data_IF_103782319155
#
_entry.id   IF_103782319155
#
_cell.length_a   1.000
_cell.length_b   1.000
_cell.length_c   1.000
_cell.angle_alpha   90.00
_cell.angle_beta   90.00
_cell.angle_gamma   90.00
#
_symmetry.space_group_name_H-M   'P 1'
#
loop_
_entity.id
_entity.type
_entity.pdbx_description
1 polymer ?
#
# COMPACT_ATOMS: atom_id res chain seq x y z
N UNK A 1 39.90 27.65 -78.30
CA UNK A 1 38.70 28.31 -78.22
C UNK A 1 37.38 27.88 -77.76
N UNK A 2 36.71 28.20 -76.72
CA UNK A 2 35.65 27.96 -75.96
C UNK A 2 35.54 27.04 -74.70
N UNK A 3 35.74 27.66 -73.53
CA UNK A 3 35.45 26.70 -72.54
C UNK A 3 34.07 26.77 -72.37
N UNK A 4 33.80 25.36 -71.64
CA UNK A 4 32.45 25.05 -71.22
C UNK A 4 32.57 25.01 -69.63
N UNK A 5 31.94 25.87 -68.97
CA UNK A 5 31.24 25.43 -67.72
C UNK A 5 30.57 24.96 -67.49
N UNK A 6 31.14 23.66 -66.18
CA UNK A 6 29.59 22.38 -65.21
C UNK A 6 29.35 23.62 -64.18
N UNK A 7 28.09 24.03 -64.07
CA UNK A 7 27.51 24.06 -62.81
C UNK A 7 27.33 23.52 -61.63
N UNK A 8 28.01 23.59 -60.49
CA UNK A 8 27.50 22.87 -59.16
C UNK A 8 26.68 23.43 -58.94
N UNK A 9 25.03 22.35 -58.86
CA UNK A 9 24.21 22.56 -58.06
C UNK A 9 24.01 21.67 -56.81
N UNK A 10 24.58 23.00 -55.45
CA UNK A 10 24.70 22.84 -54.22
C UNK A 10 22.96 22.41 -53.84
N UNK A 11 22.55 21.23 -53.49
CA UNK A 11 20.93 21.00 -53.01
C UNK A 11 21.35 21.04 -51.25
N UNK A 12 20.92 21.84 -50.55
CA UNK A 12 20.71 22.22 -48.90
C UNK A 12 19.65 21.15 -48.44
N UNK A 13 19.85 20.15 -47.85
CA UNK A 13 18.64 19.51 -47.23
C UNK A 13 18.69 20.34 -45.87
N UNK A 14 17.60 21.29 -45.76
CA UNK A 14 17.56 21.21 -44.25
C UNK A 14 16.77 20.27 -43.27
N UNK A 15 17.54 19.77 -42.34
CA UNK A 15 16.92 19.34 -41.56
C UNK A 15 15.89 19.86 -40.48
N UNK A 16 14.87 19.39 -40.55
CA UNK A 16 13.80 19.71 -39.80
C UNK A 16 13.93 19.11 -38.16
N UNK A 17 14.53 19.07 -37.41
CA UNK A 17 14.62 18.98 -35.95
C UNK A 17 13.00 18.86 -35.81
N UNK A 18 12.11 17.52 -35.70
CA UNK A 18 10.63 17.53 -34.98
C UNK A 18 11.06 17.37 -33.56
N UNK A 19 10.89 17.87 -32.44
CA UNK A 19 11.19 17.61 -31.19
C UNK A 19 9.90 16.62 -30.86
N UNK A 20 10.17 15.31 -30.48
CA UNK A 20 8.83 14.52 -30.59
C UNK A 20 9.22 15.14 -28.78
N UNK A 21 8.21 15.44 -28.46
CA UNK A 21 7.87 15.90 -27.06
C UNK A 21 7.74 13.61 -26.86
N UNK A 22 7.93 13.38 -25.62
CA UNK A 22 7.77 11.90 -25.00
C UNK A 22 6.49 12.13 -24.23
N UNK A 23 5.69 12.17 -24.77
CA UNK A 23 4.18 11.26 -24.08
C UNK A 23 4.91 9.81 -23.47
N UNK A 24 4.84 9.93 -22.32
CA UNK A 24 4.86 8.48 -21.62
C UNK A 24 3.46 7.55 -21.95
N UNK A 25 3.68 6.54 -23.32
CA UNK A 25 2.40 5.71 -23.00
C UNK A 25 1.89 4.78 -21.96
N UNK A 26 0.11 5.63 -21.66
CA UNK A 26 -0.46 5.02 -20.91
C UNK A 26 -0.04 3.27 -20.77
N UNK A 27 0.51 3.35 -19.67
CA UNK A 27 1.45 1.72 -19.33
C UNK A 27 0.33 0.42 -19.25
N UNK A 28 -1.01 0.57 -19.25
CA UNK A 28 -1.15 -0.56 -19.67
C UNK A 28 -3.02 -0.28 -20.56
N UNK A 29 -2.91 -1.51 -21.17
CA UNK A 29 -3.78 -1.71 -22.14
C UNK A 29 -5.20 -1.73 -21.42
N UNK A 30 -5.74 -0.78 -21.37
CA UNK A 30 -7.21 0.06 -20.14
C UNK A 30 -7.93 -0.74 -21.00
N UNK A 31 -8.56 -1.29 -19.79
CA UNK A 31 -9.73 -1.39 -19.35
C UNK A 31 -10.85 -0.39 -20.19
N UNK A 32 -11.38 -0.23 -21.03
CA UNK A 32 -12.54 1.13 -21.18
C UNK A 32 -13.39 1.09 -20.40
N UNK A 33 -13.22 2.20 -19.24
CA UNK A 33 -14.86 2.19 -18.02
C UNK A 33 -15.59 3.20 -18.72
N UNK A 34 -16.53 2.97 -18.51
CA UNK A 34 -17.40 3.79 -19.22
C UNK A 34 -17.95 5.29 -18.62
N UNK A 35 -18.61 6.20 -18.59
CA UNK A 35 -18.30 7.33 -18.07
C UNK A 35 -19.45 7.12 -16.60
N UNK A 36 -20.28 6.22 -16.68
CA UNK A 36 -20.61 5.98 -15.02
C UNK A 36 -19.99 4.90 -14.36
N UNK A 37 -18.77 4.44 -14.95
CA UNK A 37 -18.12 3.59 -14.04
C UNK A 37 -16.91 4.79 -13.68
N UNK A 38 -16.90 5.53 -14.64
CA UNK A 38 -15.50 6.57 -13.64
C UNK A 38 -16.41 7.66 -12.64
N UNK A 39 -17.54 8.37 -12.59
CA UNK A 39 -18.30 9.09 -12.11
C UNK A 39 -18.71 7.62 -10.24
N UNK A 40 -18.76 6.26 -10.54
CA UNK A 40 -19.01 5.55 -9.61
C UNK A 40 -17.49 4.98 -9.03
N UNK A 41 -16.77 4.91 -9.73
CA UNK A 41 -15.38 5.18 -9.16
C UNK A 41 -14.72 6.33 -8.21
N UNK A 42 -15.32 7.64 -8.79
CA UNK A 42 -14.79 8.87 -8.15
C UNK A 42 -15.53 8.86 -7.22
N UNK A 43 -16.80 8.49 -6.79
CA UNK A 43 -18.00 8.40 -5.80
C UNK A 43 -17.31 7.56 -4.57
N UNK A 44 -16.89 6.29 -4.96
CA UNK A 44 -16.60 5.16 -3.86
C UNK A 44 -15.06 5.88 -3.63
N UNK A 45 -13.84 6.52 -4.35
CA UNK A 45 -12.61 6.84 -3.57
C UNK A 45 -13.12 7.76 -2.91
N UNK A 46 -14.35 9.34 -3.02
CA UNK A 46 -14.02 9.97 -2.38
C UNK A 46 -14.98 9.69 -0.78
N UNK A 47 -15.84 8.81 -1.08
CA UNK A 47 -17.13 8.27 0.24
C UNK A 47 -15.32 7.74 0.72
N UNK A 48 -14.40 6.87 0.62
CA UNK A 48 -13.75 5.77 1.14
C UNK A 48 -12.31 7.03 2.01
N UNK A 49 -12.28 8.12 1.46
CA UNK A 49 -11.08 9.10 1.73
C UNK A 49 -11.80 9.99 2.89
N UNK A 50 -13.29 9.79 3.21
CA UNK A 50 -13.60 10.59 4.37
C UNK A 50 -13.08 9.81 5.44
N UNK A 51 -13.00 8.55 5.32
CA UNK A 51 -12.09 7.57 6.45
C UNK A 51 -11.21 8.40 7.61
N UNK A 52 -10.17 8.81 6.56
CA UNK A 52 -9.06 9.65 6.70
C UNK A 52 -9.22 11.09 7.05
N UNK A 53 -10.54 11.43 6.45
CA UNK A 53 -10.66 13.10 6.42
C UNK A 53 -11.78 13.70 7.82
N UNK A 54 -12.70 13.07 7.67
CA UNK A 54 -14.08 13.01 8.58
C UNK A 54 -13.75 12.28 9.87
N UNK A 55 -13.76 10.82 9.71
CA UNK A 55 -13.20 9.73 10.67
C UNK A 55 -12.08 10.00 10.92
N UNK A 56 -11.13 10.48 11.23
CA UNK A 56 -9.58 10.64 11.92
C UNK A 56 -9.34 10.86 13.19
N UNK A 57 -8.99 10.78 14.16
CA UNK A 57 -8.81 11.10 15.70
C UNK A 57 -8.63 12.63 15.20
N UNK A 58 -9.51 13.20 16.16
CA UNK A 58 -9.59 14.81 16.24
C UNK A 58 -8.01 15.29 16.68
N UNK A 59 -7.56 15.02 17.54
CA UNK A 59 -6.09 15.37 18.41
C UNK A 59 -5.26 15.22 17.52
N UNK A 60 -4.50 13.84 17.22
CA UNK A 60 -3.75 13.60 15.90
C UNK A 60 -3.59 14.24 14.98
N UNK A 61 -4.97 14.24 14.19
CA UNK A 61 -5.59 13.77 12.69
C UNK A 61 -4.57 12.56 12.20
N UNK A 62 -4.32 11.59 12.94
CA UNK A 62 -4.13 10.33 12.44
C UNK A 62 -5.36 9.27 12.29
N UNK A 63 -5.45 8.27 11.34
CA UNK A 63 -5.94 7.53 11.13
C UNK A 63 -6.37 6.30 12.19
N UNK A 64 -7.46 6.61 12.87
CA UNK A 64 -8.32 5.60 13.73
C UNK A 64 -8.12 3.97 13.36
N UNK A 65 -7.56 3.27 14.43
CA UNK A 65 -7.58 1.65 14.00
C UNK A 65 -8.65 1.28 13.44
N UNK A 66 -9.80 1.69 14.36
CA UNK A 66 -11.61 1.39 13.85
C UNK A 66 -12.11 2.41 13.58
N UNK A 67 -13.83 2.31 13.07
CA UNK A 67 -14.49 2.69 13.21
C UNK A 67 -15.28 2.18 13.36
N UNK A 68 -16.21 1.99 13.84
CA UNK A 68 -17.66 1.40 14.35
C UNK A 68 -18.95 2.23 14.46
N UNK A 69 -19.72 2.30 13.20
CA UNK A 69 -20.93 2.72 12.98
C UNK A 69 -21.81 2.92 14.19
N UNK A 70 -22.15 1.98 15.18
CA UNK A 70 -22.94 2.19 16.43
C UNK A 70 -22.06 2.52 17.48
N UNK A 71 -20.82 2.65 17.28
CA UNK A 71 -20.37 3.64 18.75
C UNK A 71 -20.10 2.29 19.53
N UNK A 72 -20.00 1.23 19.43
CA UNK A 72 -19.97 0.26 20.43
C UNK A 72 -18.22 0.18 20.11
N UNK A 73 -17.19 0.07 21.01
CA UNK A 73 -16.14 -0.35 21.21
C UNK A 73 -15.88 -1.48 22.46
N UNK A 74 -16.03 -2.94 22.01
CA UNK A 74 -15.63 -3.72 23.12
C UNK A 74 -14.31 -3.43 24.37
N UNK A 75 -13.18 -2.87 23.34
CA UNK A 75 -11.90 -2.46 23.91
C UNK A 75 -11.62 -0.74 24.28
N UNK A 76 -12.78 0.02 24.13
CA UNK A 76 -12.81 1.43 24.89
C UNK A 76 -11.68 2.06 23.75
N UNK A 77 -11.60 1.38 22.66
CA UNK A 77 -10.27 2.06 21.81
C UNK A 77 -10.97 3.15 20.73
N UNK A 78 -11.66 3.24 21.08
CA UNK A 78 -12.15 4.47 19.59
C UNK A 78 -11.24 5.32 18.81
N UNK A 79 -10.39 5.85 19.73
CA UNK A 79 -9.29 6.81 19.77
C UNK A 79 -7.84 6.30 19.80
N UNK A 80 -7.72 4.90 19.63
CA UNK A 80 -6.18 4.33 19.61
C UNK A 80 -6.02 4.40 17.81
N UNK A 81 -4.96 5.48 17.62
CA UNK A 81 -4.95 5.30 16.28
C UNK A 81 -3.94 4.40 15.43
N UNK A 82 -3.92 3.87 14.79
CA UNK A 82 -2.54 3.07 13.86
C UNK A 82 -1.66 3.51 13.24
N UNK A 83 -0.45 3.23 13.35
CA UNK A 83 0.90 3.60 12.69
C UNK A 83 0.78 3.47 11.03
N UNK A 84 0.75 2.14 10.69
CA UNK A 84 0.78 2.06 9.67
C UNK A 84 -0.48 2.03 8.56
N UNK A 85 -1.94 1.96 9.33
CA UNK A 85 -3.06 2.72 8.54
C UNK A 85 -2.86 4.12 8.40
N UNK A 86 -2.36 4.72 9.09
CA UNK A 86 -1.94 6.34 9.41
C UNK A 86 -1.42 6.57 7.32
N UNK A 87 -0.28 5.63 7.99
CA UNK A 87 0.65 5.58 6.50
C UNK A 87 -0.45 5.63 5.29
N UNK A 88 -1.10 4.86 5.16
CA UNK A 88 -2.09 4.82 4.13
C UNK A 88 -3.20 6.07 4.22
N UNK A 89 -3.49 7.02 5.33
CA UNK A 89 -3.96 7.84 5.17
C UNK A 89 -3.45 9.01 4.77
N UNK A 90 -2.13 9.10 5.13
CA UNK A 90 -1.03 10.07 4.87
C UNK A 90 -1.35 10.39 2.71
N UNK A 91 -1.35 8.90 2.25
CA UNK A 91 -0.95 8.70 0.68
C UNK A 91 -2.68 9.47 0.48
N UNK A 92 -4.14 9.03 1.18
CA UNK A 92 -4.85 9.07 0.76
C UNK A 92 -5.36 10.52 1.02
N UNK A 93 -4.65 11.35 1.51
CA UNK A 93 -4.93 12.88 1.80
C UNK A 93 -4.50 13.28 0.75
N UNK A 94 -3.23 12.87 0.54
CA UNK A 94 -2.59 13.67 -1.47
C UNK A 94 -3.89 13.12 -2.55
N UNK A 95 -4.55 12.24 -2.42
CA UNK A 95 -5.18 12.02 -2.94
C UNK A 95 -6.66 13.00 -3.37
N UNK A 96 -6.96 12.92 -1.84
CA UNK A 96 -8.01 14.50 -1.66
C UNK A 96 -7.43 15.50 -2.19
N UNK A 97 -5.96 15.65 -2.13
CA UNK A 97 -6.16 17.42 -2.50
C UNK A 97 -6.02 17.16 -3.91
N UNK A 98 -5.47 15.60 -5.07
CA UNK A 98 -5.12 15.94 -6.76
C UNK A 98 -6.63 15.64 -7.02
N UNK A 99 -7.14 15.33 -6.24
CA UNK A 99 -8.56 15.21 -6.92
C UNK A 99 -9.55 16.43 -6.59
N UNK A 100 -9.42 17.39 -5.70
CA UNK A 100 -10.12 18.41 -4.75
C UNK A 100 -11.25 17.83 -3.68
N UNK A 101 -11.18 16.78 -3.23
CA UNK A 101 -12.23 17.16 -2.22
C UNK A 101 -11.66 17.35 -1.14
N UNK A 102 -10.82 17.93 -1.05
CA UNK A 102 -10.10 19.25 -0.30
C UNK A 102 -8.88 20.08 -0.95
N UNK A 103 -9.20 20.92 -0.29
CA UNK A 103 -8.13 21.83 -0.80
C UNK A 103 -6.70 21.54 -0.46
N UNK A 104 -5.81 22.26 -1.06
CA UNK A 104 -3.96 21.83 -0.82
C UNK A 104 -3.87 22.49 0.84
N UNK A 105 -4.66 23.80 0.60
CA UNK A 105 -4.38 24.21 2.04
C UNK A 105 -5.00 23.83 3.27
N UNK A 106 -6.20 22.66 3.00
CA UNK A 106 -6.43 22.15 4.38
C UNK A 106 -6.16 20.93 3.91
N UNK A 107 -5.16 20.33 3.20
CA UNK A 107 -4.54 18.97 3.25
C UNK A 107 -2.98 19.55 4.09
N UNK A 108 -2.36 20.40 3.70
CA UNK A 108 -1.30 20.99 4.59
C UNK A 108 -1.66 21.06 5.67
N UNK A 109 -2.57 21.79 6.30
CA UNK A 109 -2.67 21.82 7.87
C UNK A 109 -3.17 20.56 8.42
N UNK A 110 -3.42 19.69 7.89
CA UNK A 110 -3.65 18.18 8.35
C UNK A 110 -3.03 17.22 8.63
N UNK A 111 -1.48 17.42 7.39
CA UNK A 111 -0.45 16.79 7.50
C UNK A 111 0.86 17.40 8.39
N UNK A 112 0.52 18.76 8.32
CA UNK A 112 1.53 19.87 9.70
C UNK A 112 1.13 19.14 10.93
N UNK A 113 -0.37 19.05 11.26
CA UNK A 113 -0.72 18.26 12.58
C UNK A 113 -0.65 17.15 13.09
N UNK A 114 -0.72 15.97 11.53
CA UNK A 114 -0.06 14.71 11.72
C UNK A 114 1.30 14.80 11.80
N UNK A 115 2.28 15.27 11.05
CA UNK A 115 4.24 15.21 11.91
C UNK A 115 4.17 15.90 13.01
N UNK A 116 3.19 16.94 13.05
CA UNK A 116 3.97 17.43 14.36
C UNK A 116 3.59 16.56 15.75
N UNK A 117 2.29 15.73 15.77
CA UNK A 117 1.82 14.86 16.57
C UNK A 117 3.39 13.69 16.42
N UNK A 118 3.72 13.26 15.69
CA UNK A 118 4.27 12.10 14.79
C UNK A 118 5.97 12.62 15.61
N UNK A 119 6.39 13.84 16.05
CA UNK A 119 7.08 14.32 16.23
C UNK A 119 7.49 14.06 17.68
N UNK A 120 6.10 14.38 18.75
CA UNK A 120 5.78 14.28 19.87
C UNK A 120 5.31 12.98 20.42
N UNK A 121 4.96 12.04 20.36
CA UNK A 121 4.50 10.73 20.16
C UNK A 121 6.06 9.48 20.84
N UNK A 122 5.74 8.40 21.22
CA UNK A 122 6.40 7.44 21.54
C UNK A 122 7.42 7.16 20.56
N UNK A 123 8.50 6.82 20.70
CA UNK A 123 9.02 6.54 19.61
C UNK A 123 10.40 5.60 20.36
N UNK A 124 10.77 4.38 19.20
CA UNK A 124 11.71 3.19 20.01
C UNK A 124 12.85 2.92 19.20
N UNK A 125 13.95 3.60 19.22
CA UNK A 125 14.90 3.81 18.21
C UNK A 125 14.48 4.44 16.94
N UNK A 126 13.88 5.44 16.98
CA UNK A 126 13.21 6.22 15.91
C UNK A 126 11.70 5.50 15.25
N UNK A 127 11.14 4.16 15.55
CA UNK A 127 10.57 3.48 15.03
C UNK A 127 9.09 3.70 16.01
N UNK A 128 7.62 3.82 15.23
CA UNK A 128 6.92 4.07 16.31
C UNK A 128 6.05 2.86 16.89
N UNK A 129 5.32 2.42 17.72
CA UNK A 129 4.47 1.46 17.68
C UNK A 129 3.54 1.13 16.98
N UNK A 130 2.63 -0.30 17.17
CA UNK A 130 1.86 -0.34 16.00
C UNK A 130 0.34 0.53 16.41
N UNK A 131 0.33 0.91 17.97
CA UNK A 131 -0.76 1.68 18.44
C UNK A 131 -0.55 2.75 19.06
N UNK A 132 -1.03 3.58 19.19
CA UNK A 132 -0.94 5.01 19.89
C UNK A 132 -2.01 5.43 20.24
N UNK A 133 -2.55 5.66 21.39
CA UNK A 133 -3.74 6.86 21.88
C UNK A 133 -3.58 8.33 21.28
N UNK A 134 -4.33 8.26 20.66
CA UNK A 134 -4.47 10.00 19.56
C UNK A 134 -4.32 11.08 20.17
N UNK A 135 -4.54 10.80 21.55
CA UNK A 135 -5.02 11.94 22.34
C UNK A 135 -3.77 12.58 22.99
N UNK A 136 -2.59 11.63 23.06
CA UNK A 136 -1.35 11.73 24.11
C UNK A 136 -0.22 11.10 23.13
N UNK A 137 -0.35 10.98 22.13
CA UNK A 137 1.51 10.28 21.47
C UNK A 137 1.45 8.61 21.98
N UNK A 138 1.32 8.44 23.17
CA UNK A 138 2.24 7.68 24.13
C UNK A 138 1.35 5.73 23.05
N UNK A 139 2.08 4.94 23.52
CA UNK A 139 1.93 3.40 23.27
C UNK A 139 0.82 3.02 23.35
N UNK A 140 0.22 2.28 23.11
CA UNK A 140 -1.08 1.34 23.22
C UNK A 140 -0.41 -0.06 23.08
N UNK A 141 -0.16 -0.57 23.89
CA UNK A 141 0.45 -2.25 23.72
C UNK A 141 -0.50 -3.26 22.80
N UNK A 142 0.58 -3.65 21.74
CA UNK A 142 -0.64 -4.23 20.60
C UNK A 142 -0.44 -6.18 21.33
N UNK A 143 -0.72 -6.26 22.28
CA UNK A 143 -0.96 -7.19 23.22
C UNK A 143 0.55 -6.78 24.18
N UNK A 144 0.83 -8.03 25.46
CA UNK A 144 1.55 -7.73 26.51
C UNK A 144 2.79 -7.56 26.20
N UNK A 145 3.63 -8.06 25.16
CA UNK A 145 5.29 -7.75 24.65
C UNK A 145 5.24 -6.85 23.51
N UNK A 146 4.44 -6.64 22.80
CA UNK A 146 4.64 -5.86 21.68
C UNK A 146 3.80 -4.15 22.35
N UNK A 147 5.06 -3.36 23.19
CA UNK A 147 4.90 -2.23 23.59
C UNK A 147 5.89 -1.41 23.75
N UNK A 148 6.77 -1.51 22.33
CA UNK A 148 7.66 -0.43 21.84
C UNK A 148 7.77 -0.27 20.50
N UNK A 149 8.49 -0.77 19.34
CA UNK A 149 8.41 -0.11 18.27
C UNK A 149 8.45 -1.08 17.34
N UNK A 150 7.30 -0.75 16.44
CA UNK A 150 7.18 -2.35 14.96
C UNK A 150 7.68 -1.34 13.97
N UNK A 151 8.43 -1.93 13.45
CA UNK A 151 9.40 -1.97 12.07
C UNK A 151 8.56 -1.68 10.91
N UNK A 152 7.27 -2.74 10.90
CA UNK A 152 6.56 -2.57 9.84
C UNK A 152 5.89 -1.83 9.56
N UNK A 153 4.88 -1.46 10.75
CA UNK A 153 4.01 -0.61 10.55
C UNK A 153 5.05 1.30 10.48
N UNK A 154 5.42 1.50 10.75
CA UNK A 154 7.37 2.70 10.62
C UNK A 154 7.20 2.46 9.16
N UNK A 155 7.64 1.22 8.33
CA UNK A 155 7.72 1.48 7.27
C UNK A 155 6.51 1.43 6.10
N UNK A 156 5.07 1.05 6.52
CA UNK A 156 3.60 1.64 6.12
C UNK A 156 3.80 2.95 5.78
N UNK A 157 4.08 3.53 7.52
CA UNK A 157 3.57 5.33 7.62
C UNK A 157 4.86 6.06 6.95
N UNK A 158 6.13 5.22 6.66
CA UNK A 158 7.17 6.47 6.20
C UNK A 158 7.12 6.01 4.41
N UNK A 159 5.95 5.05 4.42
CA UNK A 159 5.84 5.12 2.37
C UNK A 159 4.94 6.07 2.56
N UNK A 160 4.28 6.34 3.07
CA UNK A 160 3.10 7.27 2.78
C UNK A 160 3.97 8.84 3.14
N UNK A 161 4.69 9.24 4.15
CA UNK A 161 5.42 10.47 4.31
C UNK A 161 6.06 10.70 3.36
N UNK A 162 6.73 9.69 2.66
CA UNK A 162 7.71 10.06 1.57
C UNK A 162 7.44 10.81 0.47
N UNK A 163 5.61 10.15 -0.02
CA UNK A 163 4.90 10.37 -1.17
C UNK A 163 4.77 11.65 -0.35
N UNK A 164 4.20 12.37 0.53
CA UNK A 164 3.67 13.75 0.82
C UNK A 164 5.32 14.54 0.69
N UNK A 165 6.36 14.22 1.25
CA UNK A 165 7.61 14.77 1.17
C UNK A 165 7.72 15.51 -0.31
N UNK A 166 7.65 14.19 -1.06
CA UNK A 166 7.71 14.41 -2.50
C UNK A 166 6.51 15.45 -3.45
N UNK A 167 5.95 15.30 -2.91
CA UNK A 167 4.51 15.90 -3.24
C UNK A 167 4.53 17.82 -2.92
N UNK A 168 4.80 17.81 -1.48
CA UNK A 168 5.47 19.15 -1.31
C UNK A 168 6.73 19.97 -1.21
N UNK A 169 7.78 18.91 -1.60
CA UNK A 169 9.28 19.55 -1.64
C UNK A 169 9.70 20.46 -2.37
N UNK A 170 8.51 21.05 -3.90
CA UNK A 170 8.78 21.91 -4.78
C UNK A 170 7.18 22.83 -4.36
N UNK A 171 6.89 22.93 -3.22
CA UNK A 171 5.88 24.05 -2.78
C UNK A 171 6.37 25.13 -2.42
N UNK A 172 5.53 25.65 -1.78
CA UNK A 172 5.67 27.34 -1.35
C UNK A 172 6.59 26.72 0.25
N UNK A 173 7.14 27.98 1.04
CA UNK A 173 7.89 28.19 1.71
C UNK A 173 7.20 27.18 3.23
N UNK A 174 6.21 27.23 3.29
CA UNK A 174 5.46 26.15 4.66
C UNK A 174 5.07 25.05 4.01
N UNK A 175 4.46 24.83 2.47
CA UNK A 175 5.17 23.13 2.25
C UNK A 175 6.24 22.27 2.12
N UNK A 176 7.38 23.18 2.25
CA UNK A 176 8.99 23.10 2.48
C UNK A 176 9.63 22.67 3.55
N UNK A 177 8.86 23.66 4.39
CA UNK A 177 9.04 23.01 5.91
C UNK A 177 8.42 22.36 6.35
N UNK A 178 7.06 22.02 5.96
CA UNK A 178 6.63 20.46 6.01
C UNK A 178 7.44 19.37 5.66
N UNK A 179 7.65 19.91 4.53
CA UNK A 179 8.83 18.45 3.52
C UNK A 179 9.74 17.93 4.75
N UNK A 180 10.31 19.00 5.21
CA UNK A 180 11.59 19.01 5.65
C UNK A 180 11.88 18.58 7.36
N UNK A 181 10.46 18.39 7.09
CA UNK A 181 10.32 18.17 8.93
C UNK A 181 10.13 16.15 9.18
N UNK A 182 9.26 16.00 7.65
CA UNK A 182 9.10 14.38 7.36
C UNK A 182 10.29 14.17 7.01
N UNK A 183 11.37 14.54 6.58
CA UNK A 183 12.94 14.24 6.19
C UNK A 183 13.70 14.16 7.49
N UNK A 184 13.17 14.94 8.39
CA UNK A 184 13.70 14.61 9.74
C UNK A 184 13.24 13.52 10.50
N UNK A 185 11.84 12.98 10.16
CA UNK A 185 11.49 11.77 10.89
C UNK A 185 11.62 10.63 10.34
N UNK A 186 12.26 10.58 8.62
CA UNK A 186 12.52 9.41 8.02
C UNK A 186 14.35 9.22 8.65
N UNK A 187 15.16 10.45 8.61
CA UNK A 187 16.29 9.91 9.18
C UNK A 187 16.41 9.62 10.41
N UNK A 188 15.47 9.96 11.40
CA UNK A 188 15.88 9.04 12.65
C UNK A 188 15.34 7.82 13.00
N UNK A 189 14.79 6.92 12.02
CA UNK A 189 14.77 5.78 11.86
C UNK A 189 16.04 4.96 11.74
N UNK A 190 15.83 4.09 13.10
CA UNK A 190 17.08 3.51 13.28
C UNK A 190 16.97 2.06 12.71
N UNK A 191 16.93 1.33 11.17
CA UNK A 191 16.38 0.12 10.94
C UNK A 191 17.84 -0.76 11.42
N UNK A 192 18.93 -0.22 10.78
CA UNK A 192 19.81 -0.82 11.62
C UNK A 192 19.99 -1.34 13.07
N UNK A 193 19.57 -0.83 13.86
CA UNK A 193 19.01 -1.30 14.99
C UNK A 193 18.51 -2.51 15.75
N UNK A 194 17.52 -2.44 14.57
CA UNK A 194 16.32 -3.68 14.37
C UNK A 194 17.07 -5.08 13.50
N UNK A 195 17.82 -4.74 13.40
CA UNK A 195 18.80 -6.09 12.41
C UNK A 195 19.26 -7.09 14.18
N UNK A 196 19.33 -6.20 15.03
CA UNK A 196 19.72 -7.25 16.49
C UNK A 196 21.25 -7.59 16.50
N UNK A 197 21.84 -7.29 15.62
CA UNK A 197 23.36 -7.76 15.12
C UNK A 197 23.25 -8.93 13.72
N UNK A 198 21.97 -9.47 13.53
CA UNK A 198 22.14 -9.82 12.43
C UNK A 198 21.63 -9.82 11.04
N UNK A 199 21.93 -10.55 9.72
CA UNK A 199 21.46 -10.19 8.44
C UNK A 199 19.98 -10.58 8.24
N UNK A 200 19.33 -10.14 9.39
CA UNK A 200 17.61 -9.93 9.08
C UNK A 200 16.91 -8.93 10.00
N UNK A 201 16.04 -8.08 9.20
CA UNK A 201 15.24 -7.18 10.32
C UNK A 201 14.12 -8.08 11.35
N UNK A 202 14.15 -7.70 12.38
CA UNK A 202 13.19 -8.08 13.31
C UNK A 202 11.79 -6.94 13.38
N UNK A 203 10.97 -7.80 13.53
CA UNK A 203 9.77 -6.26 13.22
C UNK A 203 9.79 -5.93 14.43
N UNK A 204 9.78 -6.27 15.63
CA UNK A 204 9.57 -5.77 16.83
C UNK A 204 10.84 -5.23 17.84
N UNK A 205 10.77 -4.47 18.52
CA UNK A 205 11.51 -4.00 19.88
C UNK A 205 10.86 -3.50 20.84
N UNK A 206 11.71 -3.86 22.28
CA UNK A 206 10.66 -3.05 23.71
C UNK A 206 11.41 -3.19 24.35
N UNK A 207 11.59 -1.80 25.03
CA UNK A 207 12.14 -1.00 25.96
C UNK A 207 12.40 -2.05 27.14
N UNK A 208 10.73 -3.24 27.62
CA UNK A 208 10.80 -3.49 28.87
C UNK A 208 11.18 -4.61 28.89
N UNK A 209 10.72 -5.68 26.96
CA UNK A 209 10.95 -6.81 26.89
C UNK A 209 12.17 -7.04 25.52
N UNK A 210 12.94 -5.63 25.21
CA UNK A 210 14.51 -5.86 24.23
C UNK A 210 13.78 -6.67 23.14
N UNK A 211 14.20 -7.70 22.95
CA UNK A 211 13.48 -8.90 21.62
C UNK A 211 13.13 -10.08 21.72
N UNK A 212 12.40 -10.46 22.84
CA UNK A 212 11.13 -11.28 23.48
C UNK A 212 10.13 -11.73 22.62
N UNK A 213 9.68 -10.65 21.63
CA UNK A 213 8.71 -11.17 20.40
C UNK A 213 9.49 -11.68 19.55
N UNK A 214 10.76 -11.77 19.12
CA UNK A 214 11.52 -12.74 18.76
C UNK A 214 11.21 -12.73 17.39
N UNK A 215 10.33 -11.78 16.54
CA UNK A 215 10.05 -12.22 15.35
C UNK A 215 10.90 -11.78 13.89
N UNK A 216 11.71 -12.30 13.97
CA UNK A 216 12.67 -11.97 12.69
C UNK A 216 11.80 -12.51 11.03
N UNK A 217 11.76 -10.76 10.01
CA UNK A 217 10.58 -10.92 8.96
C UNK A 217 11.37 -11.81 8.08
N UNK A 218 10.86 -13.05 7.89
CA UNK A 218 11.05 -13.34 6.13
C UNK A 218 10.38 -13.52 5.26
N UNK A 219 10.59 -13.34 4.07
CA UNK A 219 9.75 -14.00 2.54
C UNK A 219 9.69 -14.93 2.36
N UNK A 220 8.15 -14.56 1.32
CA UNK A 220 7.61 -13.76 1.19
C UNK A 220 6.41 -13.50 1.93
N UNK A 221 5.93 -12.10 2.01
CA UNK A 221 4.65 -11.70 2.55
C UNK A 221 4.05 -10.59 2.69
N UNK A 222 3.69 -9.60 3.45
CA UNK A 222 3.78 -7.80 3.44
C UNK A 222 4.80 -6.81 3.66
N UNK A 223 5.97 -7.62 4.10
CA UNK A 223 6.36 -6.53 4.59
C UNK A 223 8.16 -6.27 3.59
N UNK A 224 7.91 -6.55 2.57
CA UNK A 224 8.89 -6.27 1.42
C UNK A 224 9.41 -4.85 1.64
N UNK A 225 8.40 -3.68 1.91
CA UNK A 225 8.48 -2.71 1.38
C UNK A 225 9.90 -1.96 2.64
N UNK A 226 9.62 -2.93 4.00
CA UNK A 226 10.58 -2.39 5.23
C UNK A 226 11.82 -2.57 4.38
N UNK A 227 12.23 -3.76 4.04
CA UNK A 227 13.56 -4.13 3.74
C UNK A 227 14.34 -3.16 2.34
N UNK A 228 13.68 -2.30 2.11
CA UNK A 228 13.29 -1.39 0.87
C UNK A 228 13.91 -0.52 1.58
N UNK A 229 12.94 -0.02 2.20
CA UNK A 229 13.60 1.64 3.54
C UNK A 229 14.48 0.68 3.95
N UNK A 230 14.72 -0.07 4.74
CA UNK A 230 15.91 0.24 5.21
C UNK A 230 17.52 -0.05 4.52
N UNK A 231 17.43 -0.55 3.61
CA UNK A 231 18.29 -0.53 2.59
C UNK A 231 18.18 0.88 2.14
N UNK A 232 17.29 1.82 1.68
CA UNK A 232 17.28 2.86 1.10
C UNK A 232 17.75 4.16 2.33
N UNK A 233 17.50 4.24 3.18
CA UNK A 233 18.30 4.64 4.76
C UNK A 233 19.32 5.09 4.41
N UNK A 234 20.08 6.48 4.57
CA UNK A 234 21.09 7.34 4.71
C UNK A 234 21.91 7.54 5.96
N UNK A 235 21.07 7.54 7.20
CA UNK A 235 21.56 7.49 8.32
C UNK A 235 21.57 5.84 9.02
N UNK A 236 20.67 5.51 9.07
CA UNK A 236 20.32 3.99 9.65
C UNK A 236 19.98 2.88 8.57
N UNK A 237 20.95 2.89 7.97
CA UNK A 237 20.98 1.85 6.12
C UNK A 237 21.15 0.50 7.09
N UNK A 238 20.99 -0.23 6.01
CA UNK A 238 21.14 -1.69 6.17
C UNK A 238 22.02 -1.94 4.95
N UNK A 239 23.05 -2.85 5.08
CA UNK A 239 23.66 -3.54 3.73
C UNK A 239 23.01 -4.66 3.20
N UNK A 240 23.14 -4.96 2.03
CA UNK A 240 22.20 -5.87 0.89
C UNK A 240 21.89 -7.51 1.93
N UNK A 241 23.00 -7.96 2.23
CA UNK A 241 22.85 -9.15 3.27
C UNK A 241 22.05 -9.34 3.86
N UNK A 242 21.78 -8.18 4.78
CA UNK A 242 19.80 -8.26 5.25
C UNK A 242 18.81 -8.89 4.51
N UNK A 243 18.73 -8.34 3.18
CA UNK A 243 17.79 -8.38 2.67
C UNK A 243 17.81 -9.72 1.91
N UNK A 244 19.17 -10.17 1.31
CA UNK A 244 19.03 -11.39 0.69
C UNK A 244 19.47 -12.54 1.60
N UNK A 245 19.91 -12.61 2.48
CA UNK A 245 19.71 -13.66 3.72
C UNK A 245 19.32 -13.65 4.84
N UNK A 246 18.72 -12.71 5.18
CA UNK A 246 17.42 -12.52 6.03
C UNK A 246 15.95 -12.68 5.35
N UNK A 247 15.56 -11.41 4.56
CA UNK A 247 14.15 -11.71 3.82
C UNK A 247 14.26 -12.65 2.66
N UNK A 248 14.95 -12.47 1.74
CA UNK A 248 15.24 -13.88 0.68
C UNK A 248 15.54 -15.34 1.02
N UNK A 249 16.13 -15.69 2.44
CA UNK A 249 16.65 -16.59 3.04
C UNK A 249 17.65 -17.36 2.02
N UNK A 250 18.64 -16.32 1.12
CA UNK A 250 19.66 -16.97 0.43
C UNK A 250 19.04 -17.75 -0.85
N UNK A 251 17.59 -17.34 -1.00
CA UNK A 251 17.03 -17.68 -2.36
C UNK A 251 16.11 -19.06 -1.98
N UNK A 252 15.57 -19.21 -0.52
CA UNK A 252 14.47 -20.10 -0.49
C UNK A 252 13.45 -19.43 -0.62
N UNK A 253 13.12 -17.80 -0.88
CA UNK A 253 12.35 -17.13 -0.54
C UNK A 253 11.86 -17.69 -2.49
N UNK A 254 12.21 -18.02 -3.40
CA UNK A 254 12.24 -18.90 -4.49
C UNK A 254 11.52 -20.15 -4.54
N UNK A 255 9.89 -19.95 -4.71
CA UNK A 255 9.46 -21.23 -5.10
C UNK A 255 8.65 -21.32 -5.65
N UNK A 256 8.16 -21.99 -6.88
CA UNK A 256 7.59 -22.02 -7.96
C UNK A 256 6.18 -22.84 -7.46
N UNK A 257 4.89 -22.17 -7.22
CA UNK A 257 3.49 -22.68 -7.13
C UNK A 257 2.32 -22.59 -8.16
N UNK A 258 2.46 -23.52 -9.35
CA UNK A 258 1.20 -23.58 -10.53
C UNK A 258 -0.25 -24.17 -9.96
N UNK A 259 -0.90 -23.15 -9.83
CA UNK A 259 -2.51 -23.43 -9.33
C UNK A 259 -3.39 -22.34 -10.36
N UNK A 260 -4.42 -22.85 -10.41
CA UNK A 260 -5.47 -22.42 -11.35
C UNK A 260 -5.39 -21.58 -12.82
N UNK A 261 -3.93 -22.72 -13.05
CA UNK A 261 -3.43 -21.77 -14.62
C UNK A 261 -2.52 -20.33 -14.20
N UNK A 262 -2.26 -20.10 -13.40
CA UNK A 262 -1.22 -18.37 -12.64
C UNK A 262 -0.09 -19.82 -11.73
N UNK A 263 1.28 -18.88 -11.91
CA UNK A 263 2.15 -19.10 -11.10
C UNK A 263 2.33 -18.02 -10.51
N UNK A 264 2.62 -18.78 -8.95
CA UNK A 264 3.41 -17.85 -8.21
C UNK A 264 5.00 -17.81 -8.22
N UNK A 265 5.73 -17.37 -7.86
CA UNK A 265 7.08 -17.23 -8.35
C UNK A 265 7.94 -17.30 -6.75
N UNK A 266 7.05 -16.75 -5.75
CA UNK A 266 7.78 -16.92 -4.59
C UNK A 266 6.98 -17.60 -3.66
N UNK A 267 7.80 -18.09 -2.30
CA UNK A 267 7.42 -18.70 -1.12
C UNK A 267 6.55 -18.56 -0.29
N UNK A 268 5.21 -18.17 -0.30
CA UNK A 268 4.08 -17.23 0.99
C UNK A 268 4.11 -17.90 2.10
N UNK A 269 5.12 -17.13 2.67
CA UNK A 269 5.22 -17.47 4.32
C UNK A 269 3.23 -18.58 5.02
N UNK A 270 3.79 -19.40 5.77
CA UNK A 270 2.84 -20.22 6.27
C UNK A 270 2.49 -21.39 4.89
N UNK A 271 3.06 -22.01 4.68
CA UNK A 271 3.02 -22.81 3.43
C UNK A 271 1.31 -22.43 2.77
N UNK A 272 1.24 -20.93 2.19
CA UNK A 272 0.33 -20.98 1.36
C UNK A 272 0.47 -21.32 -0.40
N UNK A 273 -0.05 -22.56 -0.91
CA UNK A 273 -0.18 -23.09 -2.53
C UNK A 273 -1.26 -22.13 -3.31
N UNK A 274 -2.25 -21.10 -2.75
CA UNK A 274 -2.71 -20.27 -3.30
C UNK A 274 -1.95 -18.83 -2.90
N UNK A 275 -1.35 -18.20 -2.26
CA UNK A 275 -0.41 -17.29 -2.13
C UNK A 275 -1.36 -16.95 -0.60
N UNK A 276 -0.68 -16.03 0.33
CA UNK A 276 -1.34 -15.41 1.30
C UNK A 276 -2.68 -14.51 1.27
N UNK A 277 -3.00 -14.10 2.29
CA UNK A 277 -3.97 -13.01 2.44
C UNK A 277 -3.71 -11.72 1.18
N UNK A 278 -4.94 -11.54 0.68
CA UNK A 278 -4.63 -10.58 -0.71
C UNK A 278 -3.99 -9.14 -0.76
N UNK A 279 -4.12 -8.71 0.49
CA UNK A 279 -3.48 -7.15 0.76
C UNK A 279 -1.75 -7.41 0.97
N UNK A 280 -1.21 -8.57 0.83
CA UNK A 280 0.54 -9.03 0.63
C UNK A 280 0.80 -8.65 -1.00
N UNK A 281 -0.22 -8.15 -1.86
CA UNK A 281 -0.27 -7.71 -3.18
C UNK A 281 -0.89 -6.17 -2.99
N UNK A 282 -0.79 -5.74 -1.72
CA UNK A 282 -1.48 -4.16 -1.81
C UNK A 282 -0.20 -3.49 -0.86
N UNK A 283 -0.07 -3.85 0.20
CA UNK A 283 0.46 -2.66 1.63
C UNK A 283 1.95 -2.43 1.03
N UNK A 284 2.58 -3.47 0.53
CA UNK A 284 4.19 -3.09 -0.03
C UNK A 284 4.43 -2.32 -1.21
N UNK A 285 3.06 -1.97 -2.02
CA UNK A 285 2.89 -1.71 -3.45
C UNK A 285 2.50 -0.72 -3.81
N UNK A 286 1.79 0.89 -2.36
CA UNK A 286 0.79 1.49 -2.41
C UNK A 286 1.76 3.12 -2.83
N UNK A 287 3.20 2.82 -2.59
CA UNK A 287 3.89 3.36 -3.61
C UNK A 287 5.52 3.46 -4.59
N UNK A 288 5.52 1.60 -4.01
CA UNK A 288 6.35 1.44 -4.52
C UNK A 288 5.74 0.94 -5.84
N UNK A 289 6.48 1.06 -7.07
CA UNK A 289 5.61 0.72 -8.21
C UNK A 289 5.78 -0.81 -7.99
N UNK A 290 5.11 -1.38 -8.93
CA UNK A 290 5.37 -3.08 -9.22
C UNK A 290 6.04 -3.07 -10.93
N UNK A 291 5.25 -1.80 -11.46
CA UNK A 291 5.31 -1.88 -13.01
C UNK A 291 6.84 -2.49 -13.60
N UNK A 292 7.13 -3.36 -14.19
CA UNK A 292 8.28 -3.52 -14.19
C UNK A 292 9.69 -3.48 -13.30
N UNK A 293 8.87 -4.03 -11.73
CA UNK A 293 9.91 -3.67 -11.40
C UNK A 293 10.34 -5.83 -10.77
N UNK A 294 11.79 -5.66 -11.35
CA UNK A 294 12.27 -7.13 -11.17
C UNK A 294 13.30 -7.07 -9.76
N UNK A 295 13.65 -8.47 -8.96
CA UNK A 295 15.06 -8.58 -8.60
C UNK A 295 15.37 -9.55 -9.27
N UNK A 296 16.37 -10.41 -8.68
CA UNK A 296 16.62 -11.69 -8.66
C UNK A 296 15.94 -12.85 -8.55
N UNK A 297 15.10 -12.71 -7.51
CA UNK A 297 14.08 -13.54 -7.09
C UNK A 297 12.78 -13.67 -7.62
N UNK A 298 12.56 -12.78 -7.78
CA UNK A 298 10.98 -12.38 -8.95
C UNK A 298 10.69 -11.41 -9.85
N UNK A 299 9.67 -10.97 -10.40
CA UNK A 299 8.92 -10.33 -11.35
C UNK A 299 7.93 -10.23 -10.41
N UNK A 300 7.88 -8.61 -9.38
CA UNK A 300 6.67 -8.83 -8.79
C UNK A 300 5.21 -7.78 -9.53
N UNK A 301 5.33 -7.39 -10.80
CA UNK A 301 3.91 -7.69 -11.48
C UNK A 301 3.09 -8.39 -11.73
N UNK A 302 3.81 -9.65 -12.19
CA UNK A 302 3.77 -10.91 -12.20
C UNK A 302 3.26 -11.50 -11.28
N UNK A 303 4.25 -11.25 -9.83
CA UNK A 303 3.63 -12.14 -9.10
C UNK A 303 2.35 -11.57 -8.17
N UNK A 304 1.98 -10.61 -7.95
CA UNK A 304 1.09 -9.47 -7.34
C UNK A 304 -0.32 -9.98 -8.51
N UNK A 305 0.17 -9.83 -9.76
CA UNK A 305 -1.03 -10.33 -10.85
C UNK A 305 -1.80 -11.78 -10.37
N UNK A 306 -0.49 -12.70 -10.72
CA UNK A 306 -0.97 -13.94 -10.50
C UNK A 306 -1.56 -14.32 -9.21
N UNK A 307 -1.30 -13.68 -8.07
CA UNK A 307 -2.16 -13.88 -6.32
C UNK A 307 -3.18 -13.06 -6.38
N UNK A 308 -3.62 -12.14 -7.24
CA UNK A 308 -5.10 -11.14 -7.14
C UNK A 308 -5.67 -12.47 -7.59
N UNK A 309 -5.53 -12.90 -9.24
CA UNK A 309 -6.18 -13.63 -10.25
C UNK A 309 -6.37 -14.96 -9.70
N UNK A 310 -5.31 -15.32 -8.71
CA UNK A 310 -5.93 -17.23 -7.80
C UNK A 310 -6.58 -16.59 -7.23
N UNK A 311 -6.72 -15.72 -6.15
CA UNK A 311 -7.57 -15.26 -5.27
C UNK A 311 -9.05 -15.21 -5.86
N UNK A 312 -9.11 -14.25 -7.05
CA UNK A 312 -10.69 -13.95 -8.30
C UNK A 312 -11.08 -15.13 -8.78
N UNK A 313 -9.89 -16.71 -8.98
CA UNK A 313 -10.73 -17.77 -9.50
C UNK A 313 -10.90 -19.14 -8.17
N UNK A 314 -10.62 -18.62 -7.03
CA UNK A 314 -10.95 -19.44 -5.99
C UNK A 314 -12.42 -19.36 -5.30
N UNK A 315 -12.63 -17.99 -5.35
CA UNK A 315 -13.82 -17.26 -5.12
C UNK A 315 -14.85 -18.07 -6.28
N UNK A 316 -14.51 -17.43 -7.14
CA UNK A 316 -15.56 -17.89 -8.63
C UNK A 316 -15.67 -19.64 -8.58
N UNK A 317 -14.55 -20.49 -8.43
CA UNK A 317 -14.90 -21.92 -8.54
C UNK A 317 -15.65 -22.09 -6.99
N UNK A 318 -15.60 -21.42 -6.05
CA UNK A 318 -16.31 -21.62 -4.34
C UNK A 318 -16.48 -22.92 -4.14
N UNK A 319 -15.35 -23.34 -3.66
CA UNK A 319 -15.32 -25.01 -3.50
C UNK A 319 -16.17 -25.54 -1.99
N UNK A 320 -16.75 -24.54 -1.62
CA UNK A 320 -17.23 -24.34 0.05
C UNK A 320 -18.59 -23.99 -0.24
N UNK A 321 -19.00 -23.68 -1.65
CA UNK A 321 -20.67 -23.41 -1.57
C UNK A 321 -21.08 -22.33 -1.00
N UNK A 322 -19.74 -21.65 -0.51
CA UNK A 322 -20.77 -19.70 0.14
C UNK A 322 -21.40 -19.01 -0.62
N UNK A 323 -22.52 -18.37 -0.37
CA UNK A 323 -23.65 -17.61 -0.76
C UNK A 323 -22.72 -16.23 -1.33
N UNK A 324 -22.96 -15.87 -2.31
CA UNK A 324 -22.55 -14.54 -2.91
C UNK A 324 -20.69 -14.63 -3.52
N UNK A 325 -20.66 -15.66 -3.66
CA UNK A 325 -19.24 -16.35 -4.08
C UNK A 325 -19.58 -16.25 -5.40
N UNK A 326 -18.68 -15.56 -6.13
CA UNK A 326 -18.81 -15.14 -7.93
C UNK A 326 -17.67 -14.20 -8.73
N UNK A 327 -18.09 -13.80 -9.91
CA UNK A 327 -17.13 -13.40 -10.95
C UNK A 327 -17.63 -11.91 -10.71
N UNK A 328 -18.58 -11.44 -9.60
CA UNK A 328 -19.04 -10.22 -9.44
C UNK A 328 -19.14 -9.76 -7.68
N UNK A 329 -18.41 -11.21 -7.39
CA UNK A 329 -18.27 -10.76 -5.90
C UNK A 329 -17.01 -11.62 -5.06
N UNK A 330 -15.79 -11.25 -5.10
CA UNK A 330 -14.57 -11.92 -4.86
C UNK A 330 -13.88 -10.97 -4.34
N UNK A 331 -12.84 -12.18 -3.34
CA UNK A 331 -11.92 -11.13 -2.11
C UNK A 331 -11.34 -11.47 -0.97
N UNK A 332 -10.66 -12.21 -1.18
CA UNK A 332 -10.64 -12.65 0.37
C UNK A 332 -8.90 -12.19 0.97
N UNK A 333 -9.26 -11.66 1.65
CA UNK A 333 -7.73 -11.17 2.97
C UNK A 333 -8.31 -10.61 4.28
N UNK A 334 -7.20 -10.53 4.90
CA UNK A 334 -7.31 -10.50 6.59
C UNK A 334 -8.36 -9.19 6.47
N UNK A 335 -9.25 -9.54 7.49
CA UNK A 335 -10.14 -8.47 8.44
C UNK A 335 -11.16 -8.80 9.38
N UNK A 336 -12.13 -7.92 10.09
CA UNK A 336 -13.21 -8.38 10.30
C UNK A 336 -13.93 -10.18 9.59
N UNK A 337 -14.47 -10.80 10.90
CA UNK A 337 -15.04 -11.79 10.60
C UNK A 337 -16.35 -12.46 11.27
N UNK A 338 -16.55 -13.39 10.91
CA UNK A 338 -17.87 -13.65 11.57
C UNK A 338 -17.70 -13.76 13.27
N UNK A 339 -16.51 -14.49 13.36
CA UNK A 339 -16.07 -14.87 14.77
C UNK A 339 -15.07 -14.04 15.50
N UNK A 340 -14.79 -12.90 15.00
CA UNK A 340 -14.13 -11.84 15.76
C UNK A 340 -12.81 -11.24 14.12
N UNK A 341 -11.78 -11.52 13.92
CA UNK A 341 -11.35 -11.05 12.92
C UNK A 341 -10.23 -12.69 12.58
N UNK A 342 -9.65 -12.43 11.26
CA UNK A 342 -9.38 -13.82 10.66
C UNK A 342 -8.21 -13.06 9.23
N UNK A 343 -7.34 -14.17 9.15
CA UNK A 343 -6.73 -13.52 8.24
C UNK A 343 -7.10 -14.64 7.02
N UNK A 344 -8.59 -13.90 6.11
CA UNK A 344 -8.82 -14.60 5.01
C UNK A 344 -8.38 -14.70 3.82
N UNK A 345 -7.99 -16.33 3.19
CA UNK A 345 -7.12 -16.49 2.01
C UNK A 345 -7.88 -16.88 1.51
N UNK A 346 -7.47 -17.57 -0.04
CA UNK A 346 -8.39 -18.89 -0.54
C UNK A 346 -7.83 -20.10 -0.25
N UNK A 347 -8.18 -21.35 -0.14
CA UNK A 347 -7.31 -22.55 0.92
C UNK A 347 -8.64 -22.99 1.74
N UNK A 348 -8.87 -24.55 2.14
CA UNK A 348 -10.10 -24.95 2.84
C UNK A 348 -10.17 -24.45 4.45
N UNK A 349 -8.86 -24.34 5.13
CA UNK A 349 -9.01 -23.34 6.03
C UNK A 349 -9.06 -21.93 6.43
N UNK A 350 -8.40 -21.30 5.51
CA UNK A 350 -8.86 -19.76 5.49
C UNK A 350 -9.71 -19.29 4.96
N UNK A 351 -10.33 -19.71 3.65
CA UNK A 351 -11.65 -19.24 2.92
C UNK A 351 -13.26 -19.47 3.96
N UNK A 352 -13.47 -18.46 5.11
CA UNK A 352 -14.37 -19.00 6.48
C UNK A 352 -15.81 -17.80 5.50
N UNK A 353 -15.87 -17.84 4.41
CA UNK A 353 -17.19 -17.34 4.02
C UNK A 353 -17.26 -16.20 3.56
N UNK A 354 -16.28 -15.38 3.97
CA UNK A 354 -16.16 -13.66 4.66
C UNK A 354 -15.80 -13.28 3.11
N UNK A 355 -16.35 -11.80 2.31
CA UNK A 355 -15.69 -11.14 1.30
C UNK A 355 -15.17 -9.97 2.26
N UNK A 356 -13.89 -9.26 1.72
CA UNK A 356 -13.66 -8.31 2.60
C UNK A 356 -13.49 -7.07 0.96
N UNK A 357 -14.16 -6.63 1.23
CA UNK A 357 -14.05 -5.04 -0.14
C UNK A 357 -12.82 -4.93 -0.74
N UNK A 358 -11.71 -4.37 0.28
CA UNK A 358 -10.36 -4.30 0.40
C UNK A 358 -9.53 -5.47 -0.81
N UNK A 359 -9.99 -6.59 -0.75
CA UNK A 359 -9.48 -7.01 -1.27
C UNK A 359 -9.14 -7.34 -3.06
N UNK A 360 -10.47 -7.13 -3.62
CA UNK A 360 -11.01 -7.21 -4.89
C UNK A 360 -10.49 -5.08 -5.12
N UNK A 361 -10.87 -4.20 -4.32
CA UNK A 361 -10.81 -2.79 -4.84
C UNK A 361 -9.73 -2.44 -4.92
N UNK A 362 -8.83 -2.92 -3.73
CA UNK A 362 -7.42 -2.30 -3.54
C UNK A 362 -6.42 -3.19 -4.99
N UNK A 363 -6.87 -4.13 -5.56
CA UNK A 363 -6.43 -4.86 -6.59
C UNK A 363 -6.76 -4.39 -8.06
N UNK A 364 -7.25 -3.10 -8.19
CA UNK A 364 -7.71 -2.00 -9.53
C UNK A 364 -6.75 -2.07 -10.00
N UNK A 365 -5.29 -2.38 -9.70
CA UNK A 365 -3.90 -1.95 -10.78
C UNK A 365 -3.82 -3.49 -11.70
N UNK A 366 -4.00 -4.64 -10.38
CA UNK A 366 -3.94 -5.33 -11.50
C UNK A 366 -4.96 -6.82 -12.14
N UNK A 367 -6.11 -6.58 -11.73
CA UNK A 367 -7.20 -6.82 -12.30
C UNK A 367 -8.53 -5.62 -12.64
N UNK A 368 -7.98 -4.52 -12.96
CA UNK A 368 -9.45 -3.36 -13.22
C UNK A 368 -10.78 -4.07 -13.65
N UNK A 369 -10.80 -4.93 -14.59
CA UNK A 369 -12.02 -5.98 -15.23
C UNK A 369 -12.92 -6.30 -13.92
N UNK A 370 -12.27 -7.58 -13.08
CA UNK A 370 -13.06 -8.06 -12.21
C UNK A 370 -13.31 -7.27 -10.90
N UNK A 371 -12.21 -6.15 -10.53
CA UNK A 371 -12.73 -5.27 -9.64
C UNK A 371 -13.59 -4.21 -9.68
N UNK A 372 -14.12 -3.71 -10.85
CA UNK A 372 -14.82 -3.03 -11.66
C UNK A 372 -16.12 -3.97 -11.66
N UNK A 373 -16.36 -4.93 -11.51
CA UNK A 373 -17.74 -6.13 -11.98
C UNK A 373 -17.84 -6.02 -10.30
N UNK A 374 -16.89 -6.42 -9.23
CA UNK A 374 -17.04 -6.26 -7.97
C UNK A 374 -17.81 -4.82 -7.28
N UNK A 375 -16.89 -4.05 -7.91
CA UNK A 375 -17.52 -2.61 -7.22
C UNK A 375 -19.13 -2.10 -7.83
N UNK A 376 -19.44 -2.69 -9.05
CA UNK A 376 -20.44 -2.01 -9.52
C UNK A 376 -21.57 -3.13 -8.98
N UNK A 377 -22.12 -4.33 -8.34
CA UNK A 377 -22.39 -5.40 -7.98
C UNK A 377 -22.86 -4.83 -6.70
N UNK A 378 -21.46 -4.40 -5.58
CA UNK A 378 -21.67 -4.61 -4.33
C UNK A 378 -22.46 -3.34 -4.14
N UNK A 379 -22.20 -2.16 -4.73
CA UNK A 379 -23.08 -0.42 -5.14
C UNK A 379 -24.16 -0.56 -6.01
N UNK A 380 -24.63 -1.35 -6.61
CA UNK A 380 -25.82 -1.05 -7.38
C UNK A 380 -27.02 -2.07 -6.50
N UNK A 381 -26.57 -3.59 -6.16
CA UNK A 381 -27.26 -4.74 -5.89
C UNK A 381 -26.99 -4.67 -4.19
N UNK A 382 -26.36 -4.49 -3.68
CA UNK A 382 -26.07 -4.23 -2.05
C UNK A 382 -25.76 -2.88 -1.45
N UNK A 383 -26.25 -2.48 -1.91
CA UNK A 383 -25.42 -0.63 -1.47
C UNK A 383 -25.78 -0.42 0.31
N UNK A 384 -26.72 -0.96 0.62
CA UNK A 384 -27.81 -0.56 1.79
C UNK A 384 -27.27 -1.26 3.16
N UNK A 385 -26.53 -2.42 2.69
CA UNK A 385 -25.85 -3.40 3.69
C UNK A 385 -24.68 -3.10 3.35
N UNK A 386 -23.45 -2.92 2.55
CA UNK A 386 -22.48 -2.96 2.18
C UNK A 386 -21.66 -1.51 1.78
N UNK A 387 -22.20 -1.02 2.15
CA UNK A 387 -21.84 0.96 2.08
C UNK A 387 -22.24 1.69 3.03
N UNK A 388 -21.58 2.67 3.24
CA UNK A 388 -21.61 3.28 4.71
C UNK A 388 -21.07 4.88 4.11
N UNK A 389 -21.21 5.48 5.03
CA UNK A 389 -20.34 6.91 5.18
C UNK A 389 -18.62 7.15 5.02
N UNK A 390 -18.36 6.18 5.11
CA UNK A 390 -16.41 5.80 5.19
C UNK A 390 -16.59 4.67 3.89
N UNK A 391 -16.98 4.66 2.61
CA UNK A 391 -17.23 3.62 1.72
C UNK A 391 -17.61 2.74 1.85
N UNK A 392 -16.90 1.59 1.32
CA UNK A 392 -17.84 -0.06 1.75
C UNK A 392 -17.24 -0.39 3.69
N UNK A 393 -18.16 -0.85 4.01
CA UNK A 393 -17.83 -1.66 5.16
C UNK A 393 -16.54 -2.87 5.05
N UNK A 394 -16.29 -3.39 6.31
CA UNK A 394 -14.84 -3.71 6.32
C UNK A 394 -14.97 -5.44 5.28
N UNK A 395 -15.87 -5.89 5.86
CA UNK A 395 -16.53 -7.47 5.38
C UNK A 395 -17.65 -7.47 5.17
N UNK A 396 -18.38 -8.83 4.74
CA UNK A 396 -19.17 -9.37 4.73
C UNK A 396 -19.57 -10.89 4.61
N UNK A 397 -20.37 -11.45 5.15
CA UNK A 397 -20.80 -12.61 4.66
C UNK A 397 -22.13 -12.92 4.55
N UNK A 398 -23.09 -13.14 3.31
CA UNK A 398 -24.24 -13.48 2.85
C UNK A 398 -24.28 -15.16 3.89
N UNK A 399 -23.76 -16.16 3.76
CA UNK A 399 -23.53 -17.52 4.28
C UNK A 399 -24.13 -17.23 5.65
N UNK A 400 -23.53 -16.51 6.41
CA UNK A 400 -24.37 -16.10 7.60
C UNK A 400 -24.96 -14.56 7.85
N UNK A 401 -25.15 -14.04 6.88
CA UNK A 401 -26.16 -12.87 6.58
C UNK A 401 -25.24 -11.83 8.26
N UNK A 402 -24.42 -11.91 7.65
CA UNK A 402 -23.32 -11.33 8.53
C UNK A 402 -22.70 -10.04 7.65
N UNK A 403 -23.25 -8.35 8.22
CA UNK A 403 -22.95 -7.29 7.46
C UNK A 403 -22.76 -6.06 8.56
N UNK A 404 -21.60 -6.03 9.00
CA UNK A 404 -20.82 -5.40 10.18
C UNK A 404 -21.29 -4.04 9.62
N UNK A 405 -21.63 -2.76 10.05
CA UNK A 405 -21.32 -1.55 9.84
C UNK A 405 -19.68 -0.93 10.73
N UNK A 406 -19.03 -1.52 9.97
CA UNK A 406 -17.33 -1.44 10.47
C UNK A 406 -16.59 -1.49 9.25
N UNK A 407 -15.45 -0.49 10.20
CA UNK A 407 -14.49 -0.13 8.84
C UNK A 407 -12.83 0.10 9.65
N UNK A 408 -11.89 -0.58 9.15
CA UNK A 408 -10.35 -0.82 9.32
C UNK A 408 -9.74 0.42 8.40
N UNK A 409 -8.57 1.37 8.89
CA UNK A 409 -8.17 1.85 8.43
C UNK A 409 -7.17 0.83 6.98
N UNK A 410 -6.65 0.42 8.04
CA UNK A 410 -5.79 -0.70 7.13
C UNK A 410 -6.28 -1.52 6.37
N UNK A 411 -7.96 -1.34 5.88
CA UNK A 411 -8.72 -1.82 4.42
C UNK A 411 -8.80 -0.82 3.58
N UNK A 412 -9.53 0.63 4.44
CA UNK A 412 -9.94 1.26 3.69
C UNK A 412 -8.66 2.01 3.14
N UNK A 413 -7.75 2.40 3.64
CA UNK A 413 -6.40 3.35 3.15
C UNK A 413 -6.11 2.52 1.37
N UNK A 414 -5.61 1.42 1.63
CA UNK A 414 -5.10 0.60 -0.06
C UNK A 414 -6.62 0.67 -0.77
N UNK A 415 -7.97 1.22 -0.51
CA UNK A 415 -9.01 1.41 -1.74
C UNK A 415 -8.44 2.56 -1.99
N UNK A 416 -8.07 3.56 -1.37
CA UNK A 416 -8.39 5.11 -1.94
C UNK A 416 -7.00 5.23 -2.90
N UNK A 417 -5.99 4.42 -2.47
CA UNK A 417 -4.71 4.66 -2.38
C UNK A 417 -4.05 4.02 -4.14
N UNK A 418 -5.18 2.64 -4.36
CA UNK A 418 -4.75 1.97 -5.50
C UNK A 418 -6.03 2.35 -6.34
N UNK A 419 -7.04 2.59 -6.14
CA UNK A 419 -7.76 3.40 -7.22
C UNK A 419 -7.06 4.57 -7.52
N UNK A 420 -6.32 5.15 -7.62
CA UNK A 420 -5.53 6.45 -7.70
C UNK A 420 -4.75 5.88 -8.55
N UNK A 421 -3.42 4.97 -7.93
CA UNK A 421 -2.43 4.24 -8.74
C UNK A 421 -3.22 3.77 -9.98
N UNK A 422 -4.33 3.28 -9.93
CA UNK A 422 -4.88 2.68 -11.27
C UNK A 422 -4.95 3.95 -11.92
N UNK A 423 -5.65 5.25 -12.04
CA UNK A 423 -6.04 6.12 -12.56
C UNK A 423 -4.72 7.13 -12.71
N UNK A 424 -4.00 7.55 -12.49
CA UNK A 424 -2.73 8.32 -12.57
C UNK A 424 -1.37 7.87 -12.13
N UNK A 425 -1.43 6.99 -11.29
CA UNK A 425 -0.38 6.62 -10.80
C UNK A 425 0.43 7.50 -9.42
N UNK A 426 0.09 8.34 -9.04
CA UNK A 426 0.09 9.33 -8.51
C UNK A 426 0.95 9.33 -7.23
N UNK A 427 0.42 8.04 -6.26
CA UNK A 427 1.58 7.71 -5.54
C UNK A 427 2.94 7.09 -5.90
N UNK A 428 2.78 6.22 -6.74
CA UNK A 428 3.42 5.22 -7.61
C UNK A 428 5.12 6.16 -7.78
N UNK A 429 4.41 8.14 -8.81
CA UNK A 429 5.15 8.72 -9.49
C UNK A 429 5.67 8.98 -7.69
N UNK A 430 4.68 10.15 -7.10
CA UNK A 430 5.47 10.35 -6.01
C UNK A 430 7.07 9.26 -4.79
N UNK A 431 6.15 8.24 -4.68
CA UNK A 431 7.10 7.60 -4.01
C UNK A 431 8.87 7.34 -4.74
N UNK A 432 8.40 6.75 -5.97
CA UNK A 432 9.60 6.02 -6.84
C UNK A 432 10.11 7.20 -7.38
N UNK A 433 9.88 8.19 -6.91
CA UNK A 433 10.83 9.95 -7.25
C UNK A 433 11.67 10.47 -6.32
N UNK A 434 12.11 9.15 -5.00
CA UNK A 434 12.52 9.65 -3.86
C UNK A 434 13.82 9.32 -4.42
N UNK A 435 15.08 10.23 -4.03
CA UNK A 435 16.53 9.47 -5.23
C UNK A 435 16.67 8.32 -3.85
N UNK A 436 16.66 8.72 -2.28
CA UNK A 436 17.05 6.98 -1.37
C UNK A 436 16.90 5.82 -1.84
N UNK A 437 15.37 5.79 -2.24
CA UNK A 437 14.27 4.51 -2.57
C UNK A 437 15.76 4.12 -3.79
N UNK A 438 15.66 4.54 -4.84
CA UNK A 438 16.71 4.44 -5.70
C UNK A 438 17.61 4.27 -5.97
N UNK A 439 18.57 4.18 -4.86
CA UNK A 439 19.64 3.89 -4.51
C UNK A 439 19.70 2.40 -3.21
N UNK A 440 18.58 2.67 -2.93
CA UNK A 440 17.90 1.14 -1.59
C UNK A 440 18.02 0.21 -2.60
N UNK A 441 16.84 0.66 -3.76
CA UNK A 441 16.27 -0.43 -4.79
C UNK A 441 17.77 -1.03 -5.58
N UNK A 442 18.47 -0.05 -6.16
CA UNK A 442 19.87 -0.58 -6.59
C UNK A 442 20.79 -1.59 -6.01
N UNK A 443 20.83 -1.22 -4.60
CA UNK A 443 21.51 -1.78 -3.41
C UNK A 443 21.34 -3.47 -3.54
N UNK A 444 20.12 -3.16 -3.16
CA UNK A 444 19.39 -4.36 -3.54
C UNK A 444 19.25 -5.88 -4.71
N UNK A 445 19.88 -5.11 -5.65
CA UNK A 445 19.63 -5.92 -6.83
C UNK A 445 18.39 -5.28 -7.68
N UNK A 446 17.46 -4.31 -7.85
CA UNK A 446 16.21 -4.37 -8.17
C UNK A 446 16.31 -3.62 -9.89
N UNK A 447 15.49 -3.76 -10.62
CA UNK A 447 15.44 -2.95 -11.60
C UNK A 447 14.24 -2.60 -12.07
N UNK A 448 13.96 -1.46 -12.25
CA UNK A 448 12.76 -0.77 -12.62
C UNK A 448 12.51 0.64 -13.91
N UNK A 449 11.93 0.82 -14.45
CA UNK A 449 11.54 1.78 -15.27
C UNK A 449 11.35 3.20 -14.48
N UNK A 450 11.68 3.23 -13.53
CA UNK A 450 12.01 4.53 -12.82
C UNK A 450 13.36 4.81 -12.67
N UNK A 451 14.05 3.89 -12.62
CA UNK A 451 15.75 3.89 -12.43
C UNK A 451 16.23 3.25 -13.65
N UNK A 452 17.23 3.16 -14.80
CA UNK A 452 18.28 2.65 -15.58
C UNK A 452 19.23 2.46 -14.76
#
# INVERSE_FOLDING_TARGET
>A
MIRFRLTLITIIFSFLLIRCSNSQKPINGEAKFTPDDEELFTQVQEQTFQYFWEGAEPHSGMARERINVDDVYPENDKNVVTTGGSGFGVMALLVGIHRNFITRGQGRQRLEKIVHFLQNADRFHGAWPHWMYGETGRVKPFGRKDNGGDLVETSFLLQGLLCARQFFAKGDSAEQVLAARIDTLWQDVEFDWYRHGENVLYWHWSPTYNWEMNFPVHGYNECLIMYILAASSQTHGVPPEVYHEGWAQNGQIVSRCPVFGYSLQLYHQGDSPYGGPLFWAHYSYLGLDPHGLRDRYADYWEENKNQTLINYAWCVKNPKYFKCYGPDSWGLTASYSVAGYAAHAPGQNTDLGVISPTAALSSFPYTPQQSMQALRHWYSDEKDKLYGPYGFYDAFSQSASWYPQKYLAIDQGPIVVMMENYRSGLLWNLFMSCPEVKTGLKSLGFVSPHFK
#
